data_IF_568090781180
#
_entry.id   IF_568090781180
#
_cell.length_a   1.000
_cell.length_b   1.000
_cell.length_c   1.000
_cell.angle_alpha   90.00
_cell.angle_beta   90.00
_cell.angle_gamma   90.00
#
_symmetry.space_group_name_H-M   'P 1'
#
loop_
_entity.id
_entity.type
_entity.pdbx_description
1 polymer ?
#
# COMPACT_ATOMS: atom_id res chain seq x y z
N UNK A 1 -12.40 -10.20 5.86
CA UNK A 1 -11.13 -10.33 4.79
C UNK A 1 -9.93 -9.55 5.39
N UNK A 2 -8.92 -8.90 4.59
CA UNK A 2 -7.84 -8.26 4.91
C UNK A 2 -7.23 -7.38 3.94
N UNK A 3 -7.12 -6.45 4.84
CA UNK A 3 -6.93 -4.57 3.93
C UNK A 3 -5.64 -4.24 4.71
N UNK A 4 -4.53 -4.90 3.60
CA UNK A 4 -3.11 -3.91 4.56
C UNK A 4 -3.06 -2.67 3.61
N UNK A 5 -2.77 -1.72 4.70
CA UNK A 5 -2.61 -0.17 4.30
C UNK A 5 -0.71 0.18 4.18
N UNK A 6 -0.75 1.27 3.40
CA UNK A 6 0.39 1.93 3.40
C UNK A 6 -0.06 3.31 2.66
N UNK A 7 1.01 4.34 3.00
CA UNK A 7 0.66 5.66 2.10
C UNK A 7 2.00 6.13 1.62
N UNK A 8 1.46 7.06 0.65
CA UNK A 8 2.75 8.18 -0.08
C UNK A 8 2.50 9.60 -0.02
N UNK A 9 3.86 10.14 0.40
CA UNK A 9 3.71 11.50 -0.25
C UNK A 9 4.47 11.75 -1.35
N UNK A 10 3.95 13.02 -1.73
CA UNK A 10 4.93 13.79 -2.55
C UNK A 10 4.57 15.34 -2.88
N UNK A 11 5.01 16.24 -3.27
CA UNK A 11 5.36 17.51 -2.96
C UNK A 11 3.38 18.38 -2.88
N UNK A 12 2.58 17.86 -4.23
CA UNK A 12 1.55 18.42 -3.94
C UNK A 12 0.15 17.45 -3.20
N UNK A 13 0.70 16.25 -3.01
CA UNK A 13 -0.21 15.18 -2.71
C UNK A 13 -0.27 14.30 -1.28
N UNK A 14 -0.85 13.79 -0.59
CA UNK A 14 -0.99 12.90 0.22
C UNK A 14 -1.49 11.75 0.02
N UNK A 15 -1.38 10.48 0.00
CA UNK A 15 -2.21 9.27 -0.61
C UNK A 15 -2.21 8.28 0.30
N UNK A 16 -3.36 7.77 0.85
CA UNK A 16 -3.42 6.23 1.50
C UNK A 16 -3.89 5.70 0.47
N UNK A 17 -3.23 4.24 0.75
CA UNK A 17 -4.29 2.89 -0.39
C UNK A 17 -4.24 2.08 0.77
N UNK A 18 -5.07 1.29 0.18
CA UNK A 18 -5.55 -0.02 0.81
C UNK A 18 -5.58 -1.44 -0.12
N UNK A 19 -5.18 -2.59 -0.18
CA UNK A 19 -4.90 -3.81 -0.45
C UNK A 19 -5.92 -4.17 0.00
N UNK A 20 -7.06 -4.90 -0.08
CA UNK A 20 -8.10 -5.60 -0.03
C UNK A 20 -7.80 -7.49 -0.65
N UNK A 21 -7.90 -8.07 0.13
CA UNK A 21 -7.42 -9.48 -0.12
C UNK A 21 -8.70 -10.43 0.86
N UNK A 22 -8.88 -11.48 0.49
CA UNK A 22 -9.87 -12.69 0.90
C UNK A 22 -8.69 -13.21 2.05
N UNK A 23 -7.62 -13.58 1.76
CA UNK A 23 -6.51 -14.25 2.71
C UNK A 23 -5.52 -13.86 2.69
N UNK A 24 -4.51 -14.17 3.98
CA UNK A 24 -3.25 -13.56 4.15
C UNK A 24 -2.60 -15.10 3.62
N UNK A 25 -2.76 -16.03 3.90
CA UNK A 25 -2.01 -16.90 3.46
C UNK A 25 -1.70 -17.47 1.75
N UNK A 26 -2.73 -16.64 1.01
CA UNK A 26 -2.82 -16.83 -0.15
C UNK A 26 -2.25 -15.45 -0.53
N UNK A 27 -2.60 -14.42 0.11
CA UNK A 27 -1.49 -13.05 -0.21
C UNK A 27 0.02 -13.54 0.14
N UNK A 28 0.03 -13.73 0.92
CA UNK A 28 2.08 -14.57 0.85
C UNK A 28 2.48 -15.70 0.38
N UNK A 29 1.36 -16.60 -0.12
CA UNK A 29 1.91 -18.00 -0.89
C UNK A 29 1.96 -16.96 -2.67
N UNK A 30 1.20 -15.98 -2.99
CA UNK A 30 1.66 -15.24 -4.25
C UNK A 30 2.76 -14.14 -4.26
N UNK A 31 2.95 -13.55 -3.15
CA UNK A 31 4.29 -13.39 -3.22
C UNK A 31 5.16 -14.42 -2.82
N UNK A 32 5.48 -14.94 -2.39
CA UNK A 32 6.29 -16.31 -2.39
C UNK A 32 6.76 -16.36 -3.77
N UNK A 33 5.66 -16.71 -4.54
CA UNK A 33 5.55 -17.18 -5.96
C UNK A 33 6.12 -15.95 -6.56
N UNK A 34 6.32 -14.81 -6.54
CA UNK A 34 6.61 -13.86 -7.10
C UNK A 34 8.20 -13.21 -6.84
N UNK A 35 8.06 -13.46 -5.91
CA UNK A 35 9.62 -13.29 -5.22
C UNK A 35 10.51 -14.63 -5.98
N UNK A 36 9.82 -15.68 -6.44
CA UNK A 36 10.53 -16.86 -7.25
C UNK A 36 10.92 -17.03 -8.62
N UNK A 37 10.12 -15.87 -8.94
CA UNK A 37 9.95 -15.01 -10.41
C UNK A 37 11.19 -14.25 -10.87
N UNK A 38 10.92 -13.52 -9.76
CA UNK A 38 12.49 -11.82 -9.46
C UNK A 38 13.62 -12.33 -9.47
N UNK A 39 13.73 -13.82 -8.99
CA UNK A 39 15.18 -14.14 -8.89
C UNK A 39 15.89 -14.51 -10.67
N UNK A 40 15.00 -14.72 -11.60
CA UNK A 40 15.39 -14.88 -12.95
C UNK A 40 15.83 -13.70 -13.67
N UNK A 41 15.42 -12.62 -13.11
CA UNK A 41 15.47 -10.86 -14.18
C UNK A 41 16.98 -10.60 -12.96
N UNK A 42 17.65 -9.84 -14.69
CA UNK A 42 18.83 -9.26 -14.57
C UNK A 42 18.88 -8.14 -13.33
N UNK A 43 19.70 -8.50 -12.02
CA UNK A 43 18.99 -7.03 -10.86
C UNK A 43 20.49 -7.57 -10.61
N UNK A 44 21.13 -5.48 -9.87
CA UNK A 44 22.43 -5.82 -9.64
C UNK A 44 22.44 -7.03 -8.35
N UNK A 45 23.81 -7.32 -8.18
CA UNK A 45 23.67 -8.15 -6.72
C UNK A 45 23.06 -7.10 -5.22
N UNK A 46 23.93 -5.54 -5.57
CA UNK A 46 23.18 -4.89 -4.68
C UNK A 46 21.65 -4.71 -4.49
N UNK A 47 21.26 -4.59 -5.45
CA UNK A 47 20.17 -4.04 -5.80
C UNK A 47 18.84 -5.49 -5.46
N UNK A 48 19.51 -6.64 -5.95
CA UNK A 48 19.18 -7.78 -5.39
C UNK A 48 18.74 -8.14 -3.88
N UNK A 49 20.02 -7.80 -3.20
CA UNK A 49 19.93 -8.27 -1.94
C UNK A 49 18.84 -7.11 -0.61
N UNK A 50 18.73 -6.10 -1.72
CA UNK A 50 17.42 -5.34 -0.66
C UNK A 50 16.11 -5.93 -1.45
N UNK A 51 16.03 -5.97 -2.59
CA UNK A 51 14.58 -6.49 -3.17
C UNK A 51 14.61 -8.16 -2.25
N UNK A 52 15.42 -8.79 -2.02
CA UNK A 52 15.03 -9.74 -1.21
C UNK A 52 14.92 -9.76 0.38
N UNK A 53 15.32 -8.59 0.77
CA UNK A 53 15.09 -8.24 2.53
C UNK A 53 14.12 -7.34 2.26
N UNK A 54 13.40 -6.33 1.69
CA UNK A 54 11.83 -5.66 1.75
C UNK A 54 11.61 -5.22 0.51
N UNK A 55 11.27 -5.61 -0.39
CA UNK A 55 10.69 -5.31 -1.74
C UNK A 55 9.56 -3.87 -1.55
N UNK A 56 10.37 -2.59 -1.71
CA UNK A 56 10.17 -1.64 -1.80
C UNK A 56 10.03 -0.68 -3.17
N UNK A 57 9.15 0.09 -2.88
CA UNK A 57 9.00 0.99 -4.30
C UNK A 57 10.16 1.28 -4.94
N UNK A 58 10.73 2.57 -4.03
CA UNK A 58 12.07 3.25 -4.38
C UNK A 58 13.06 2.34 -5.05
N UNK A 59 13.12 1.17 -4.65
CA UNK A 59 14.30 0.66 -5.86
C UNK A 59 13.95 0.83 -6.50
N UNK A 60 12.27 0.21 -7.26
CA UNK A 60 12.07 -0.04 -8.29
C UNK A 60 11.49 1.18 -9.20
N UNK A 61 11.04 2.65 -8.71
CA UNK A 61 10.65 3.71 -9.77
C UNK A 61 11.48 3.69 -10.63
N UNK A 62 12.70 3.98 -10.93
CA UNK A 62 13.31 4.24 -11.75
C UNK A 62 14.23 2.75 -13.05
N UNK A 63 14.44 1.80 -11.92
CA UNK A 63 15.42 0.41 -12.76
C UNK A 63 14.33 -0.30 -13.66
N UNK A 64 13.92 -1.00 -12.48
CA UNK A 64 13.05 -2.54 -12.51
C UNK A 64 11.29 -2.40 -12.71
N UNK A 65 10.98 -1.37 -13.98
CA UNK A 65 9.62 -1.67 -14.18
C UNK A 65 8.91 -2.85 -14.14
N UNK A 66 9.55 -3.92 -15.25
CA UNK A 66 9.41 -5.41 -15.59
C UNK A 66 8.97 -6.16 -14.17
N UNK A 67 9.75 -5.48 -12.96
CA UNK A 67 9.32 -6.23 -11.78
C UNK A 67 8.21 -5.65 -10.98
N UNK A 68 7.91 -4.54 -11.11
CA UNK A 68 6.53 -4.25 -10.82
C UNK A 68 5.35 -4.64 -11.84
N UNK A 69 5.45 -4.94 -13.33
CA UNK A 69 5.05 -5.34 -14.19
C UNK A 69 4.38 -6.80 -13.41
N UNK A 70 5.60 -7.60 -13.47
CA UNK A 70 5.55 -9.17 -12.86
C UNK A 70 4.32 -9.11 -11.24
N UNK A 71 4.83 -8.49 -10.52
CA UNK A 71 4.27 -8.07 -9.30
C UNK A 71 2.33 -8.15 -9.80
N UNK A 72 2.13 -7.22 -10.22
CA UNK A 72 0.41 -6.74 -10.84
C UNK A 72 0.10 -8.44 -11.48
N UNK A 73 1.21 -9.07 -12.25
CA UNK A 73 0.26 -10.30 -12.81
C UNK A 73 0.25 -11.24 -11.51
N UNK A 74 1.38 -10.91 -11.09
CA UNK A 74 0.68 -11.86 -9.52
C UNK A 74 -0.52 -11.90 -9.09
N UNK A 75 -0.45 -10.24 -8.47
CA UNK A 75 -1.61 -10.34 -7.96
C UNK A 75 -2.95 -10.03 -8.24
N UNK A 76 -2.99 -9.91 -10.03
CA UNK A 76 -4.64 -10.14 -10.43
C UNK A 76 -4.61 -12.21 -10.80
N UNK A 77 -3.90 -12.60 -10.24
CA UNK A 77 -4.55 -14.18 -9.34
C UNK A 77 -5.03 -14.41 -8.28
N UNK A 78 -4.72 -13.68 -7.61
CA UNK A 78 -5.55 -13.50 -6.23
C UNK A 78 -7.33 -12.84 -6.36
N UNK A 79 -8.05 -12.99 -5.56
CA UNK A 79 -9.17 -11.82 -5.36
C UNK A 79 -8.92 -11.05 -4.66
N UNK A 80 -9.28 -9.54 -4.97
CA UNK A 80 -8.44 -8.28 -4.62
C UNK A 80 -9.27 -7.52 -5.31
N UNK A 81 -9.07 -5.80 -4.26
CA UNK A 81 -9.46 -4.64 -4.74
C UNK A 81 -8.50 -3.75 -3.47
N UNK A 82 -8.53 -2.87 -4.97
CA UNK A 82 -7.59 -1.57 -4.69
C UNK A 82 -8.31 -0.57 -4.06
N UNK A 83 -7.84 0.10 -2.92
CA UNK A 83 -8.91 1.25 -2.77
C UNK A 83 -7.89 2.77 -2.43
N UNK A 84 -8.09 3.39 -2.68
CA UNK A 84 -7.18 4.48 -2.50
C UNK A 84 -7.69 6.47 -2.47
N UNK A 85 -7.54 7.10 -1.72
CA UNK A 85 -7.77 8.66 -1.17
C UNK A 85 -6.68 9.13 -1.30
N UNK A 86 -7.16 10.57 -1.97
CA UNK A 86 -5.70 11.47 -2.12
C UNK A 86 -6.39 12.55 -1.02
N UNK A 87 -5.25 13.31 -0.79
CA UNK A 87 -5.27 14.75 0.04
C UNK A 87 -4.71 15.61 -0.91
N UNK A 88 -5.17 16.69 -1.57
CA UNK A 88 -4.13 17.66 -1.78
C UNK A 88 -3.87 18.70 -0.78
N UNK A 89 -2.88 18.62 -0.55
CA UNK A 89 -2.08 19.67 0.16
C UNK A 89 -2.05 21.00 0.18
N UNK A 90 -2.93 21.33 0.98
CA UNK A 90 -2.94 23.27 0.89
C UNK A 90 -1.75 24.20 1.00
N UNK A 91 -0.30 23.64 1.27
CA UNK A 91 0.74 24.45 1.30
C UNK A 91 2.10 22.85 1.03
N UNK A 92 3.37 23.50 0.76
CA UNK A 92 4.39 22.42 1.03
C UNK A 92 4.92 22.12 2.28
N UNK A 93 4.32 22.93 2.98
CA UNK A 93 5.02 22.70 4.84
C UNK A 93 3.42 21.95 5.38
N UNK A 94 3.35 20.69 5.09
CA UNK A 94 2.58 19.39 5.59
C UNK A 94 3.69 18.97 6.77
N UNK A 95 2.58 19.89 7.85
CA UNK A 95 2.94 19.53 9.05
C UNK A 95 2.52 18.38 9.65
N UNK A 96 3.52 17.41 10.90
CA UNK A 96 3.40 15.88 11.21
C UNK A 96 1.92 15.64 11.55
N UNK A 97 1.59 16.85 12.62
CA UNK A 97 0.00 17.18 13.22
C UNK A 97 -1.26 16.90 12.20
N UNK A 98 -1.00 17.85 10.90
CA UNK A 98 -1.46 17.66 9.86
C UNK A 98 -1.66 16.33 9.13
N UNK A 99 -0.89 15.99 8.81
CA UNK A 99 -0.16 14.53 8.02
C UNK A 99 -0.92 13.24 9.01
N UNK A 100 -1.08 13.47 10.77
CA UNK A 100 -1.66 12.45 11.13
C UNK A 100 -3.24 12.22 10.76
N UNK A 101 -3.61 13.54 10.69
CA UNK A 101 -5.09 14.05 11.12
C UNK A 101 -5.67 13.27 9.74
N UNK A 102 -4.97 13.80 8.81
CA UNK A 102 -5.08 13.73 7.02
C UNK A 102 -5.46 11.97 6.90
N UNK A 103 -3.99 11.21 7.43
CA UNK A 103 -3.66 10.06 7.41
C UNK A 103 -5.24 9.32 7.74
N UNK A 104 -5.64 9.61 9.10
CA UNK A 104 -6.57 8.61 9.74
C UNK A 104 -8.15 9.04 9.20
N UNK A 105 -8.22 10.48 8.52
CA UNK A 105 -9.55 11.04 7.56
C UNK A 105 -9.59 10.05 6.28
N UNK A 106 -8.51 9.65 5.64
CA UNK A 106 -8.34 9.67 4.63
C UNK A 106 -8.35 7.50 4.78
N UNK A 107 -8.02 7.40 5.42
CA UNK A 107 -8.57 5.58 5.84
C UNK A 107 -9.97 5.27 6.52
N UNK A 108 -10.55 6.16 7.47
CA UNK A 108 -11.96 6.05 7.78
C UNK A 108 -12.63 6.12 6.65
N UNK A 109 -12.26 7.21 5.01
CA UNK A 109 -12.94 6.88 3.97
C UNK A 109 -12.81 5.51 3.19
N UNK A 110 -11.65 4.92 3.26
CA UNK A 110 -11.19 3.65 2.56
C UNK A 110 -12.68 2.52 3.58
N UNK A 111 -12.48 2.42 4.58
CA UNK A 111 -12.61 1.68 5.54
C UNK A 111 -14.21 1.48 5.53
N UNK A 112 -15.18 2.94 5.12
CA UNK A 112 -16.39 3.07 4.88
C UNK A 112 -17.01 2.75 3.90
N UNK A 113 -15.99 2.90 2.41
CA UNK A 113 -16.36 1.82 1.04
C UNK A 113 -16.15 0.45 1.43
N UNK A 114 -15.89 -0.18 2.35
CA UNK A 114 -16.00 -1.92 2.44
C UNK A 114 -17.05 -2.38 2.55
N UNK A 115 -17.96 -3.07 2.35
CA UNK A 115 -19.27 -3.23 2.91
C UNK A 115 -19.11 -5.06 3.33
N UNK A 116 -17.68 -5.46 4.00
CA UNK A 116 -17.72 -6.64 4.40
C UNK A 116 -16.73 -6.16 5.86
N UNK A 117 -16.66 -7.06 6.79
CA UNK A 117 -15.94 -7.48 7.89
C UNK A 117 -14.52 -7.50 7.32
N UNK A 118 -13.41 -6.25 7.96
CA UNK A 118 -12.14 -6.52 7.91
C UNK A 118 -11.33 -6.43 8.61
N UNK A 119 -10.24 -7.31 8.53
CA UNK A 119 -9.06 -7.22 9.61
C UNK A 119 -8.04 -6.43 8.78
N UNK A 120 -7.35 -5.01 9.64
CA UNK A 120 -6.50 -3.88 8.92
C UNK A 120 -5.28 -4.30 9.69
N UNK A 121 -4.01 -4.26 8.53
CA UNK A 121 -2.96 -4.80 8.83
C UNK A 121 -2.20 -3.31 8.20
N UNK A 122 -1.73 -2.15 9.12
CA UNK A 122 -0.49 -0.97 8.60
C UNK A 122 0.86 -1.07 9.08
N UNK A 123 1.40 -0.06 8.26
CA UNK A 123 3.11 -0.55 8.91
C UNK A 123 3.13 0.35 9.67
N UNK A 124 4.20 -0.19 10.65
CA UNK A 124 5.36 0.89 11.77
C UNK A 124 5.30 2.16 11.80
N UNK A 125 5.06 3.44 12.02
CA UNK A 125 5.50 4.01 11.83
C UNK A 125 6.46 5.26 12.96
N UNK A 126 6.58 3.92 14.02
CA UNK A 126 7.73 4.42 15.02
C UNK A 126 7.39 5.71 16.12
N UNK A 127 5.66 5.15 15.80
CA UNK A 127 5.05 6.37 16.95
C UNK A 127 3.72 5.97 17.40
N UNK A 128 4.24 5.73 18.70
CA UNK A 128 3.15 5.09 19.65
C UNK A 128 1.66 5.80 20.11
N UNK A 129 1.94 6.90 19.83
CA UNK A 129 0.85 7.33 19.95
C UNK A 129 0.20 8.01 19.10
N UNK A 130 0.61 8.34 17.93
CA UNK A 130 0.16 8.48 16.58
C UNK A 130 -0.71 6.89 16.07
N UNK A 131 0.16 5.39 16.28
CA UNK A 131 -0.23 4.19 15.96
C UNK A 131 -1.35 3.87 17.30
N UNK A 132 -1.51 4.54 18.45
CA UNK A 132 -2.89 4.74 19.20
C UNK A 132 -3.95 5.58 18.78
N UNK A 133 -3.77 6.33 17.86
CA UNK A 133 -4.86 7.45 17.70
C UNK A 133 -5.24 6.63 16.56
N UNK A 134 -5.27 5.68 15.86
CA UNK A 134 -4.89 5.22 14.32
C UNK A 134 -6.21 4.09 14.85
N UNK A 135 -5.69 3.63 16.11
CA UNK A 135 -6.36 1.94 16.02
C UNK A 135 -7.31 2.67 17.04
N UNK A 136 -7.50 3.69 17.67
CA UNK A 136 -8.62 4.50 18.33
C UNK A 136 -10.20 4.87 16.78
N UNK A 137 -9.32 5.65 16.17
CA UNK A 137 -10.28 6.20 15.51
C UNK A 137 -10.89 4.85 13.98
N UNK A 138 -10.09 4.26 13.79
CA UNK A 138 -10.70 3.24 12.96
C UNK A 138 -11.30 1.88 13.45
N UNK A 139 -11.28 2.14 14.77
CA UNK A 139 -12.36 0.83 15.52
C UNK A 139 -13.50 1.12 15.34
N UNK A 140 -13.83 2.03 15.81
CA UNK A 140 -15.03 3.10 15.33
C UNK A 140 -15.96 2.30 14.29
N UNK A 141 -15.31 2.14 13.10
CA UNK A 141 -15.99 1.43 12.18
C UNK A 141 -16.52 0.18 12.32
N UNK A 142 -17.93 -0.34 12.20
CA UNK A 142 -18.66 -1.38 12.48
C UNK A 142 -17.85 -2.77 11.79
N UNK A 143 -17.51 -2.18 10.39
CA UNK A 143 -17.06 -3.30 9.47
C UNK A 143 -15.39 -3.75 10.01
N UNK A 144 -14.58 -3.25 10.98
CA UNK A 144 -13.39 -3.57 11.13
C UNK A 144 -13.55 -4.51 12.56
N UNK A 145 -13.03 -5.78 12.47
CA UNK A 145 -13.13 -6.73 13.39
C UNK A 145 -11.16 -6.45 14.06
N UNK A 146 -10.38 -6.46 13.77
CA UNK A 146 -9.26 -6.14 14.26
C UNK A 146 -8.59 -5.27 13.02
N UNK A 147 -7.56 -4.53 13.94
CA UNK A 147 -6.56 -3.55 13.64
C UNK A 147 -5.17 -3.81 14.00
N UNK A 148 -4.53 -3.86 13.53
CA UNK A 148 -2.77 -4.71 14.01
C UNK A 148 -1.91 -3.38 12.76
N UNK A 149 -1.04 -2.97 13.81
CA UNK A 149 0.58 -2.32 12.83
C UNK A 149 1.34 -3.69 12.96
N UNK A 150 2.44 -3.76 11.84
CA UNK A 150 3.19 -4.92 11.69
C UNK A 150 4.13 -4.34 10.93
N UNK A 151 5.99 -4.77 10.65
CA UNK A 151 6.86 -4.37 10.51
C UNK A 151 7.22 -4.97 8.70
N UNK A 152 6.97 -3.97 7.79
CA UNK A 152 6.94 -4.59 6.58
C UNK A 152 7.49 -5.00 6.01
N UNK A 153 8.72 -5.60 6.58
CA UNK A 153 9.55 -6.95 6.12
C UNK A 153 9.17 -7.64 6.09
N UNK A 154 8.64 -8.42 7.41
CA UNK A 154 7.87 -9.32 7.69
C UNK A 154 6.57 -9.13 7.13
N UNK A 155 5.80 -8.63 6.71
CA UNK A 155 4.42 -8.65 6.00
C UNK A 155 4.45 -8.21 4.57
N UNK A 156 4.26 -9.45 3.92
CA UNK A 156 4.27 -9.08 2.70
C UNK A 156 2.84 -8.80 1.90
N UNK A 157 1.84 -8.57 2.23
CA UNK A 157 0.34 -7.41 2.30
C UNK A 157 1.06 -6.01 2.44
N UNK A 158 2.10 -5.49 3.13
CA UNK A 158 2.73 -4.28 2.97
C UNK A 158 3.44 -3.90 1.89
N UNK A 159 4.50 -4.91 1.61
CA UNK A 159 5.21 -4.59 0.71
C UNK A 159 4.73 -4.62 -0.73
N UNK A 160 3.28 -5.54 -1.21
CA UNK A 160 2.63 -5.06 -2.36
C UNK A 160 2.11 -3.74 -2.30
N UNK A 161 1.32 -3.29 -1.14
CA UNK A 161 0.18 -1.89 -0.77
C UNK A 161 1.56 -0.63 -0.91
N UNK A 162 2.88 -0.63 -0.59
CA UNK A 162 3.60 0.20 -0.76
C UNK A 162 4.20 0.07 -2.15
N UNK A 163 4.34 -0.80 -3.07
CA UNK A 163 4.36 -0.77 -4.62
C UNK A 163 3.23 -0.10 -5.35
N UNK A 164 1.94 -0.33 -5.10
CA UNK A 164 1.13 0.05 -5.90
C UNK A 164 0.47 1.54 -5.50
N UNK A 165 0.92 1.85 -3.85
CA UNK A 165 1.15 3.40 -3.16
C UNK A 165 1.99 3.91 -4.34
N UNK A 166 3.04 3.55 -4.51
CA UNK A 166 3.77 4.21 -5.73
C UNK A 166 3.49 4.68 -7.14
N UNK A 167 3.10 3.50 -7.67
CA UNK A 167 2.09 3.33 -8.66
C UNK A 167 0.87 5.08 -8.87
N UNK A 168 0.21 4.51 -7.90
CA UNK A 168 -0.72 5.79 -7.85
C UNK A 168 -0.31 6.76 -7.93
N UNK A 169 0.98 6.77 -6.97
CA UNK A 169 1.65 8.73 -6.88
C UNK A 169 2.12 8.80 -8.41
N UNK A 170 2.88 8.21 -9.05
CA UNK A 170 3.27 8.41 -10.92
C UNK A 170 2.22 8.40 -11.51
N UNK A 171 0.60 7.79 -11.39
CA UNK A 171 -0.45 8.39 -12.28
C UNK A 171 -0.33 9.86 -11.75
N UNK A 172 -0.52 10.03 -10.61
CA UNK A 172 -1.64 11.65 -10.02
C UNK A 172 -0.70 12.57 -10.17
N UNK A 173 0.40 12.75 -9.81
CA UNK A 173 1.84 13.46 -9.60
C UNK A 173 2.40 13.33 -10.96
N UNK A 174 3.49 12.30 -11.37
CA UNK A 174 3.84 12.40 -12.65
C UNK A 174 3.70 12.81 -13.91
N UNK A 175 1.83 12.20 -13.57
CA UNK A 175 1.27 12.10 -14.81
C UNK A 175 1.91 10.81 -15.38
N UNK A 176 2.42 9.95 -15.17
CA UNK A 176 3.40 8.30 -15.81
C UNK A 176 2.04 7.24 -16.00
N UNK A 177 1.34 7.11 -16.23
CA UNK A 177 0.08 6.14 -16.01
C UNK A 177 0.53 4.87 -16.77
N UNK A 178 1.88 4.30 -16.94
CA UNK A 178 1.98 2.97 -17.74
C UNK A 178 1.67 2.08 -16.72
N UNK A 179 2.01 2.35 -15.40
CA UNK A 179 1.74 1.02 -14.38
C UNK A 179 0.13 0.92 -13.86
N UNK A 180 -0.29 2.22 -14.31
CA UNK A 180 -1.63 2.65 -13.53
C UNK A 180 -2.61 1.90 -14.22
N UNK A 181 -2.90 1.33 -15.68
CA UNK A 181 -3.33 1.24 -16.34
C UNK A 181 -3.60 -0.44 -16.15
N UNK A 182 -2.05 -1.05 -15.79
CA UNK A 182 -2.48 -2.34 -15.36
C UNK A 182 -3.17 -2.45 -14.22
N UNK A 183 -3.21 -1.84 -13.12
CA UNK A 183 -4.07 -2.04 -11.81
C UNK A 183 -5.68 -2.39 -12.69
N UNK A 184 -6.39 -3.61 -11.96
CA UNK A 184 -7.60 -4.03 -12.38
C UNK A 184 -7.80 -3.87 -10.94
N UNK A 185 -9.48 -3.39 -10.69
CA UNK A 185 -10.17 -3.84 -9.75
C UNK A 185 -10.09 -2.60 -8.11
N UNK A 186 -9.97 -1.66 -8.66
CA UNK A 186 -9.88 -0.42 -7.77
C UNK A 186 -10.86 0.58 -8.00
N UNK A 187 -10.61 1.57 -7.19
CA UNK A 187 -11.90 2.39 -6.33
C UNK A 187 -10.92 3.57 -5.87
N UNK A 188 -11.12 4.89 -6.47
CA UNK A 188 -10.67 6.17 -6.56
C UNK A 188 -11.52 6.90 -4.99
N UNK A 189 -11.73 7.14 -4.22
CA UNK A 189 -12.31 7.71 -3.28
C UNK A 189 -11.88 8.97 -2.99
N UNK A 190 -13.42 9.75 -3.37
CA UNK A 190 -12.71 11.57 -3.31
C UNK A 190 -13.08 12.03 -1.83
#
# INVERSE_FOLDING_TARGET
MILFVDETECEDYFIVAGLLTDSKLKTDATFKKFKKKVKNFHISPKDKEKIFTEFKSVILDKKYQRIKVCMLEHISTMNYSIYYAVYKKKSKSFYQQEKENVYISLLNKIVSQIDCEIDIIFDTFNKTDFELKIIESIKQNNNVLSIVQQDSRLEYGLQFIDNICSIIRHHIYEKDSTLYYLLTNYHSIE
#
